data_IF_498172362586
#
_entry.id   IF_498172362586
#
_cell.length_a   1.000
_cell.length_b   1.000
_cell.length_c   1.000
_cell.angle_alpha   90.00
_cell.angle_beta   90.00
_cell.angle_gamma   90.00
#
_symmetry.space_group_name_H-M   'P 1'
#
loop_
_entity.id
_entity.type
_entity.pdbx_description
1 polymer ?
#
# COMPACT_ATOMS: atom_id res chain seq x y z
N UNK A 1 15.36 20.47 17.91
CA UNK A 1 15.16 19.05 17.23
C UNK A 1 13.65 19.28 17.07
N UNK A 2 13.53 18.80 15.90
CA UNK A 2 12.14 19.26 15.28
C UNK A 2 11.35 18.08 14.99
N UNK A 3 10.11 17.48 15.76
CA UNK A 3 9.51 15.94 15.83
C UNK A 3 8.52 15.69 15.08
N UNK A 4 9.10 15.95 13.87
CA UNK A 4 8.85 15.24 12.06
C UNK A 4 8.13 14.07 11.80
N UNK A 5 8.09 13.37 13.23
CA UNK A 5 7.35 12.09 13.02
C UNK A 5 6.07 11.25 13.84
N UNK A 6 5.66 12.50 14.70
CA UNK A 6 4.63 12.33 15.89
C UNK A 6 2.91 12.46 15.17
N UNK A 7 2.31 12.54 14.00
CA UNK A 7 1.49 12.76 13.79
C UNK A 7 1.69 12.67 11.79
N UNK A 8 2.55 11.75 11.49
CA UNK A 8 2.51 11.51 9.90
C UNK A 8 1.64 10.54 9.41
N UNK A 9 1.05 11.26 8.31
CA UNK A 9 -0.47 10.75 7.82
C UNK A 9 -0.05 10.25 6.39
N UNK A 10 -0.47 9.03 5.97
CA UNK A 10 -0.87 8.62 4.47
C UNK A 10 -2.54 9.06 3.99
N UNK A 11 -2.47 9.56 3.20
CA UNK A 11 -3.40 9.68 2.23
C UNK A 11 -3.15 8.69 1.02
N UNK A 12 -4.59 7.55 1.27
CA UNK A 12 -4.16 6.81 0.06
C UNK A 12 -5.34 7.47 -0.81
N UNK A 13 -5.81 7.67 -2.53
CA UNK A 13 -6.68 8.41 -3.16
C UNK A 13 -7.24 6.65 -3.50
N UNK A 14 -8.63 7.30 -3.49
CA UNK A 14 -9.44 6.24 -3.49
C UNK A 14 -9.41 4.92 -4.64
N UNK A 15 -9.09 6.07 -6.06
CA UNK A 15 -8.49 5.00 -6.82
C UNK A 15 -7.92 4.04 -6.82
N UNK A 16 -6.74 4.09 -6.29
CA UNK A 16 -5.71 3.18 -5.09
C UNK A 16 -5.94 2.28 -4.70
N UNK A 17 -7.03 3.20 -3.66
CA UNK A 17 -7.47 2.22 -2.71
C UNK A 17 -8.37 1.05 -2.93
N UNK A 18 -9.05 1.81 -3.97
CA UNK A 18 -10.18 0.39 -5.13
C UNK A 18 -9.36 -0.78 -6.00
N UNK A 19 -8.36 -0.30 -6.05
CA UNK A 19 -7.41 -1.10 -7.02
C UNK A 19 -6.91 -2.12 -6.41
N UNK A 20 -5.98 -2.01 -4.80
CA UNK A 20 -5.66 -2.58 -3.94
C UNK A 20 -6.56 -3.73 -3.01
N UNK A 21 -7.75 -3.10 -2.94
CA UNK A 21 -8.67 -4.39 -2.60
C UNK A 21 -9.37 -5.11 -3.50
N UNK A 22 -9.40 -4.02 -4.48
CA UNK A 22 -9.96 -5.58 -5.67
C UNK A 22 -9.26 -7.02 -5.90
N UNK A 23 -7.80 -6.19 -5.83
CA UNK A 23 -6.35 -6.86 -6.18
C UNK A 23 -6.59 -8.33 -4.86
N UNK A 24 -6.60 -7.84 -3.44
CA UNK A 24 -6.79 -8.52 -2.51
C UNK A 24 -8.07 -9.46 -2.56
N UNK A 25 -8.94 -8.85 -2.92
CA UNK A 25 -10.31 -10.10 -3.23
C UNK A 25 -10.17 -10.85 -4.16
N UNK A 26 -9.47 -10.39 -5.61
CA UNK A 26 -8.82 -11.31 -6.36
C UNK A 26 -8.12 -12.72 -6.08
N UNK A 27 -7.30 -12.55 -5.12
CA UNK A 27 -6.40 -13.32 -4.59
C UNK A 27 -7.00 -14.67 -3.38
N UNK A 28 -8.09 -14.04 -2.77
CA UNK A 28 -8.36 -15.02 -1.99
C UNK A 28 -8.68 -16.36 -2.20
N UNK A 29 -8.11 -17.40 -1.48
CA UNK A 29 -7.83 -17.41 -0.12
C UNK A 29 -6.58 -16.68 0.43
N UNK A 30 -5.58 -16.75 -0.68
CA UNK A 30 -4.29 -16.63 -0.73
C UNK A 30 -3.77 -14.89 0.19
N UNK A 31 -2.91 -15.03 0.79
CA UNK A 31 -2.33 -13.83 1.73
C UNK A 31 -1.23 -12.81 0.19
N UNK A 32 -1.10 -12.00 -0.08
CA UNK A 32 -0.67 -11.38 -0.80
C UNK A 32 0.29 -10.23 -0.54
N UNK A 33 1.41 -10.05 -1.01
CA UNK A 33 2.17 -8.89 -0.55
C UNK A 33 2.90 -7.84 -1.49
N UNK A 34 3.05 -6.53 -1.03
CA UNK A 34 3.45 -5.52 -2.40
C UNK A 34 4.42 -4.15 -1.45
N UNK A 35 4.65 -3.07 -2.24
CA UNK A 35 5.18 -1.99 -1.94
C UNK A 35 3.99 -0.43 -2.22
N UNK A 36 3.75 0.09 -1.24
CA UNK A 36 3.25 1.44 -1.56
C UNK A 36 4.11 2.52 -1.78
N UNK A 37 3.95 3.52 -2.68
CA UNK A 37 4.72 4.73 -3.04
C UNK A 37 4.20 6.03 -2.37
N UNK A 38 4.65 6.77 -1.75
CA UNK A 38 4.12 7.77 -1.66
C UNK A 38 4.93 9.03 -1.34
N UNK A 39 4.65 10.16 -2.05
CA UNK A 39 5.64 11.19 -2.46
C UNK A 39 5.08 12.13 -0.60
N UNK A 40 6.29 12.39 -0.69
CA UNK A 40 6.41 13.27 1.02
C UNK A 40 6.12 14.33 1.15
N UNK A 41 4.87 15.01 1.73
CA UNK A 41 4.34 16.69 2.23
C UNK A 41 5.16 16.71 3.82
N UNK A 42 4.71 17.78 4.20
CA UNK A 42 5.32 18.22 5.34
C UNK A 42 5.05 17.42 6.66
N UNK A 43 3.65 17.21 6.45
CA UNK A 43 3.24 15.72 7.89
C UNK A 43 2.05 14.65 7.33
N UNK A 44 2.73 14.46 6.07
CA UNK A 44 2.05 13.42 5.01
C UNK A 44 2.43 12.96 3.93
N UNK A 45 2.05 11.75 3.66
CA UNK A 45 2.63 11.01 2.49
C UNK A 45 1.42 10.73 1.58
N UNK A 46 1.39 11.40 0.04
CA UNK A 46 0.01 11.20 -0.87
C UNK A 46 0.60 9.94 -1.28
N UNK A 47 -0.51 8.30 -1.63
CA UNK A 47 0.40 7.39 -2.10
C UNK A 47 0.07 7.70 -3.42
N UNK A 48 0.48 7.81 -4.62
CA UNK A 48 0.68 7.63 -5.82
C UNK A 48 0.68 6.32 -7.21
N UNK A 49 1.41 5.15 -6.25
CA UNK A 49 1.75 4.08 -6.52
C UNK A 49 1.18 3.06 -5.66
N UNK A 50 1.21 2.22 -6.22
CA UNK A 50 1.87 0.36 -5.43
C UNK A 50 2.28 -0.40 -6.88
N UNK A 51 3.11 -1.63 -6.09
CA UNK A 51 3.72 -2.34 -6.74
C UNK A 51 3.05 -3.93 -6.20
N UNK A 52 2.25 -4.64 -6.60
CA UNK A 52 2.48 -6.10 -6.05
C UNK A 52 3.41 -6.79 -6.65
N UNK A 53 4.07 -7.73 -5.54
CA UNK A 53 5.28 -8.55 -5.74
C UNK A 53 4.68 -9.45 -6.49
N UNK A 54 5.42 -9.93 -7.99
CA UNK A 54 4.94 -11.69 -8.18
C UNK A 54 5.62 -12.50 -7.56
N UNK A 55 4.36 -13.27 -7.81
CA UNK A 55 4.53 -14.27 -6.27
C UNK A 55 5.68 -15.58 -6.58
N UNK A 56 6.22 -15.53 -5.64
CA UNK A 56 7.55 -16.49 -5.23
C UNK A 56 7.12 -17.88 -4.58
N UNK A 57 6.03 -17.56 -3.67
CA UNK A 57 5.22 -19.09 -3.23
C UNK A 57 3.79 -18.58 -3.50
N UNK A 58 2.95 -19.33 -4.31
CA UNK A 58 1.92 -20.02 -4.23
C UNK A 58 2.00 -21.19 -2.91
N UNK A 59 1.74 -20.96 -1.88
CA UNK A 59 1.65 -21.85 -1.08
C UNK A 59 0.12 -22.91 -0.70
N UNK A 60 -0.21 -23.26 -1.75
CA UNK A 60 -1.43 -23.71 -1.23
C UNK A 60 -1.43 -24.61 0.00
N UNK A 61 -2.11 -24.26 1.18
CA UNK A 61 -2.11 -25.35 2.18
C UNK A 61 -3.23 -26.49 1.80
#
# INVERSE_FOLDING_TARGET
MSSSAKDFRYLIPERIFKEITQKAADELPNIIHGWIFADRKENFGIVNKFIMNPDLRKTVN
#
